data_IF_529918672404
#
_entry.id   IF_529918672404
#
_cell.length_a   1.000
_cell.length_b   1.000
_cell.length_c   1.000
_cell.angle_alpha   90.00
_cell.angle_beta   90.00
_cell.angle_gamma   90.00
#
_symmetry.space_group_name_H-M   'P 1'
#
loop_
_entity.id
_entity.type
_entity.pdbx_description
1 polymer ?
#
# COMPACT_ATOMS: atom_id res chain seq x y z
N UNK A 1 14.32 12.04 12.50
CA UNK A 1 14.51 11.62 11.85
C UNK A 1 15.09 13.25 10.96
N UNK A 2 16.31 13.21 10.21
CA UNK A 2 16.41 14.51 9.68
C UNK A 2 16.21 14.53 8.12
N UNK A 3 16.04 15.66 7.40
CA UNK A 3 15.14 15.87 5.98
C UNK A 3 16.31 14.76 5.00
N UNK A 4 17.50 15.17 5.26
CA UNK A 4 18.27 14.17 4.45
C UNK A 4 18.24 12.72 4.65
N UNK A 5 17.81 11.83 5.66
CA UNK A 5 17.51 10.48 5.98
C UNK A 5 16.29 10.63 5.43
N UNK A 6 14.85 11.35 5.36
CA UNK A 6 13.79 11.15 5.09
C UNK A 6 14.27 11.22 3.06
N UNK A 7 14.79 11.95 2.60
CA UNK A 7 14.68 12.13 1.47
C UNK A 7 15.83 10.99 0.75
N UNK A 8 16.34 10.81 1.75
CA UNK A 8 17.25 9.10 1.22
C UNK A 8 16.23 7.99 1.03
N UNK A 9 15.58 7.34 2.46
CA UNK A 9 14.43 6.70 2.37
C UNK A 9 13.54 6.80 1.12
N UNK A 10 12.94 7.95 1.03
CA UNK A 10 11.82 8.47 -0.31
C UNK A 10 12.66 7.67 -1.55
N UNK A 11 13.62 8.04 -1.73
CA UNK A 11 14.59 8.09 -2.70
C UNK A 11 14.85 5.70 -2.99
N UNK A 12 14.91 5.64 -2.12
CA UNK A 12 14.58 3.98 -2.19
C UNK A 12 13.65 3.29 -2.10
N UNK A 13 12.74 3.45 -1.37
CA UNK A 13 11.66 3.45 -1.64
C UNK A 13 10.86 3.37 -3.13
N UNK A 14 11.27 4.29 -3.39
CA UNK A 14 10.97 4.99 -5.37
C UNK A 14 11.28 4.06 -6.49
N UNK A 15 12.69 3.75 -5.88
CA UNK A 15 13.61 2.86 -6.84
C UNK A 15 12.85 1.65 -7.02
N UNK A 16 12.46 0.88 -6.02
CA UNK A 16 11.85 0.19 -5.65
C UNK A 16 10.55 -0.29 -6.19
N UNK A 17 9.99 0.57 -5.90
CA UNK A 17 8.21 0.69 -6.45
C UNK A 17 8.27 0.91 -7.86
N UNK A 18 9.05 1.34 -8.34
CA UNK A 18 9.13 1.53 -9.93
C UNK A 18 9.60 0.28 -10.75
N UNK A 19 10.22 -0.68 -10.17
CA UNK A 19 10.29 -2.35 -10.67
C UNK A 19 9.52 -3.04 -10.17
N UNK A 20 8.66 -2.63 -9.55
CA UNK A 20 7.52 -3.63 -8.94
C UNK A 20 6.53 -4.44 -10.42
N UNK A 21 6.61 -5.72 -10.33
CA UNK A 21 6.17 -6.74 -11.42
C UNK A 21 5.07 -7.37 -10.81
N UNK A 22 4.59 -7.79 -9.66
CA UNK A 22 3.94 -8.68 -8.99
C UNK A 22 3.61 -8.08 -8.05
N UNK A 23 2.20 -8.71 -7.71
CA UNK A 23 1.40 -8.60 -5.99
C UNK A 23 0.93 -10.13 -5.82
N UNK A 24 1.03 -10.19 -4.64
CA UNK A 24 0.27 -10.98 -3.44
C UNK A 24 -0.71 -10.63 -2.93
N UNK A 25 -1.53 -10.85 -2.67
CA UNK A 25 -2.82 -10.53 -1.63
C UNK A 25 -3.48 -11.42 -0.77
N UNK A 26 -3.18 -11.17 0.66
CA UNK A 26 -3.87 -12.35 1.13
C UNK A 26 -4.85 -11.64 2.62
N UNK A 27 -5.90 -12.02 2.75
CA UNK A 27 -6.78 -11.25 3.39
C UNK A 27 -7.44 -12.24 4.60
N UNK A 28 -7.05 -11.62 5.90
CA UNK A 28 -7.54 -11.98 7.17
C UNK A 28 -8.76 -12.13 7.53
N UNK A 29 -9.56 -12.79 8.25
CA UNK A 29 -10.94 -12.31 9.02
C UNK A 29 -10.56 -12.95 10.23
N UNK A 30 -10.66 -12.73 11.31
CA UNK A 30 -10.38 -12.67 12.84
C UNK A 30 -9.37 -13.67 12.73
N UNK A 31 -7.91 -13.02 12.17
CA UNK A 31 -7.25 -14.32 12.08
C UNK A 31 -6.82 -15.29 10.93
N UNK A 32 -8.12 -15.75 10.77
CA UNK A 32 -8.03 -16.91 9.50
C UNK A 32 -7.83 -16.23 8.35
N UNK A 33 -7.23 -17.11 7.44
CA UNK A 33 -7.09 -16.82 6.09
C UNK A 33 -8.50 -16.63 5.19
N UNK A 34 -8.90 -15.44 4.34
CA UNK A 34 -10.50 -15.53 4.10
C UNK A 34 -10.02 -16.20 2.19
N UNK A 35 -9.14 -15.09 2.33
CA UNK A 35 -9.18 -14.91 0.40
C UNK A 35 -7.12 -14.48 0.57
N UNK A 36 -7.18 -15.36 -0.68
CA UNK A 36 -5.69 -14.55 -1.19
C UNK A 36 -5.14 -15.08 -2.62
N UNK A 37 -4.91 -14.10 -3.45
CA UNK A 37 -5.00 -13.81 -4.50
C UNK A 37 -3.27 -13.36 -5.15
N UNK A 38 -3.03 -13.61 -6.61
CA UNK A 38 -1.51 -13.20 -7.01
C UNK A 38 -1.86 -12.53 -8.34
N UNK A 39 -1.04 -11.84 -8.29
CA UNK A 39 -1.17 -11.48 -10.06
C UNK A 39 -0.17 -10.51 -10.55
N UNK A 40 -0.64 -9.54 -11.76
CA UNK A 40 0.72 -8.56 -12.41
C UNK A 40 0.53 -7.37 -11.92
N UNK A 41 1.78 -6.44 -11.69
CA UNK A 41 1.18 -4.90 -11.77
C UNK A 41 2.27 -4.67 -12.67
N UNK A 42 1.14 -3.42 -13.32
CA UNK A 42 2.19 -2.39 -14.72
C UNK A 42 2.07 -1.44 -13.64
N UNK A 43 3.26 -0.72 -13.90
CA UNK A 43 3.97 0.38 -13.04
C UNK A 43 3.84 1.75 -14.14
N UNK A 44 2.85 2.64 -13.76
CA UNK A 44 3.88 4.26 -15.13
C UNK A 44 4.19 4.91 -14.09
N UNK A 45 4.64 5.92 -14.06
CA UNK A 45 5.21 7.63 -13.29
C UNK A 45 4.43 8.50 -13.78
N UNK A 46 4.15 9.28 -13.64
CA UNK A 46 3.86 10.62 -13.69
C UNK A 46 4.03 11.54 -12.65
N UNK A 47 5.19 12.84 -12.52
CA UNK A 47 4.44 13.80 -12.25
C UNK A 47 4.73 13.72 -10.38
N UNK A 48 5.43 13.15 -9.87
CA UNK A 48 5.98 12.82 -8.65
C UNK A 48 5.32 11.73 -8.26
N UNK A 49 4.28 11.07 -8.86
CA UNK A 49 3.26 9.62 -8.36
C UNK A 49 3.97 8.54 -9.25
N UNK A 50 3.93 7.08 -8.55
CA UNK A 50 3.88 5.74 -9.29
C UNK A 50 2.40 5.74 -9.25
N UNK A 51 1.89 5.01 -9.81
CA UNK A 51 0.76 4.50 -10.48
C UNK A 51 0.88 2.83 -10.74
N UNK A 52 -0.01 1.97 -10.19
CA UNK A 52 0.13 0.72 -9.92
C UNK A 52 -1.33 0.05 -10.50
N UNK A 53 -1.38 -0.19 -12.05
CA UNK A 53 -2.05 -0.92 -12.54
C UNK A 53 -2.58 -2.56 -12.26
N UNK A 54 -3.45 -2.96 -11.71
CA UNK A 54 -3.32 -4.58 -10.63
C UNK A 54 -4.45 -5.37 -11.37
N UNK A 55 -3.46 -6.43 -11.91
CA UNK A 55 -4.67 -7.39 -12.36
C UNK A 55 -4.40 -8.99 -11.40
N UNK A 56 -5.45 -9.39 -10.50
CA UNK A 56 -5.12 -10.04 -9.46
C UNK A 56 -6.15 -11.26 -9.93
N UNK A 57 -5.96 -12.28 -9.15
CA UNK A 57 -6.69 -14.01 -9.61
C UNK A 57 -6.90 -14.19 -8.26
N UNK A 58 -8.08 -14.13 -7.80
CA UNK A 58 -8.27 -14.18 -6.29
C UNK A 58 -9.66 -15.43 -6.55
N UNK A 59 -9.27 -16.78 -5.89
CA UNK A 59 -10.02 -17.67 -6.17
C UNK A 59 -11.02 -17.84 -7.75
N UNK A 60 -9.94 -18.03 -8.54
CA UNK A 60 -10.42 -18.44 -9.94
C UNK A 60 -11.04 -17.28 -10.65
N UNK A 61 -11.22 -16.03 -9.48
CA UNK A 61 -12.10 -15.18 -10.69
C UNK A 61 -10.85 -14.03 -10.85
N UNK A 62 -10.88 -12.87 -11.68
CA UNK A 62 -10.16 -11.88 -12.48
C UNK A 62 -10.48 -10.62 -11.48
N UNK A 63 -9.83 -9.68 -10.79
CA UNK A 63 -9.96 -8.78 -9.96
C UNK A 63 -9.27 -7.53 -10.77
N UNK A 64 -9.60 -6.47 -11.12
CA UNK A 64 -8.53 -5.20 -11.38
C UNK A 64 -8.68 -4.63 -10.13
N UNK A 65 -7.32 -3.55 -9.68
CA UNK A 65 -7.09 -2.69 -9.02
C UNK A 65 -6.61 -1.79 -9.46
N UNK A 66 -6.17 -0.43 -8.94
CA UNK A 66 -5.71 0.37 -9.31
C UNK A 66 -4.98 1.61 -7.71
N UNK A 67 -3.37 1.41 -7.57
CA UNK A 67 -2.99 2.25 -6.25
C UNK A 67 -2.23 3.36 -6.83
N UNK A 68 -2.00 4.58 -6.30
CA UNK A 68 -1.26 5.38 -6.44
C UNK A 68 -0.17 5.43 -5.28
N UNK A 69 0.89 5.90 -5.37
CA UNK A 69 2.04 6.48 -4.31
C UNK A 69 2.44 7.78 -5.10
N UNK A 70 2.54 8.62 -4.22
CA UNK A 70 2.30 10.13 -4.15
C UNK A 70 3.59 10.46 -3.39
N UNK A 71 4.72 10.64 -3.91
CA UNK A 71 5.41 11.15 -3.38
C UNK A 71 5.35 12.60 -3.02
N UNK A 72 5.69 12.84 -1.91
CA UNK A 72 6.45 14.38 -1.29
C UNK A 72 7.76 14.78 -0.84
N UNK A 73 7.85 15.69 -0.02
CA UNK A 73 9.71 16.05 0.05
C UNK A 73 9.34 14.99 1.22
N UNK A 74 9.08 14.65 2.24
CA UNK A 74 9.50 14.24 3.84
C UNK A 74 8.59 12.75 3.89
N UNK A 75 7.38 12.72 2.98
CA UNK A 75 6.11 11.66 3.09
C UNK A 75 6.02 10.85 1.66
N UNK A 76 5.46 9.75 2.12
CA UNK A 76 4.56 9.34 0.81
C UNK A 76 3.39 8.74 1.09
N UNK A 77 2.43 9.49 0.36
CA UNK A 77 0.95 8.89 0.61
C UNK A 77 0.83 8.08 -0.29
N UNK A 78 -0.04 6.42 -0.08
CA UNK A 78 -1.05 5.68 -0.44
C UNK A 78 -2.10 5.94 -0.88
N UNK A 79 -2.82 5.95 -1.93
CA UNK A 79 -3.49 6.46 -2.42
C UNK A 79 -4.60 4.74 -3.25
N UNK A 80 -5.80 4.99 -3.50
CA UNK A 80 -6.80 4.02 -4.22
C UNK A 80 -7.67 4.81 -5.11
N UNK A 81 -7.97 4.16 -6.16
CA UNK A 81 -8.90 4.81 -7.20
C UNK A 81 -10.30 4.11 -6.92
N UNK A 82 -11.02 5.28 -6.95
CA UNK A 82 -12.50 5.34 -6.46
C UNK A 82 -13.45 6.72 -6.80
N UNK A 83 -14.14 5.86 -7.62
CA UNK A 83 -15.34 6.66 -8.48
C UNK A 83 -14.56 7.49 -9.64
N UNK A 84 -13.81 7.02 -10.09
CA UNK A 84 -12.77 7.77 -11.00
C UNK A 84 -11.77 9.10 -10.62
N UNK A 85 -11.38 8.60 -9.15
CA UNK A 85 -10.55 9.80 -8.35
C UNK A 85 -9.84 8.98 -7.65
N UNK A 86 -8.40 9.22 -7.77
CA UNK A 86 -7.55 8.81 -6.22
C UNK A 86 -8.08 9.48 -4.84
N UNK A 87 -7.65 8.54 -4.13
CA UNK A 87 -8.36 8.66 -2.70
C UNK A 87 -6.95 8.52 -1.91
N UNK A 88 -6.32 9.43 -1.06
CA UNK A 88 -5.25 9.45 -0.28
C UNK A 88 -6.19 8.30 0.85
N UNK A 89 -5.41 7.55 1.20
CA UNK A 89 -5.69 6.60 2.21
C UNK A 89 -4.64 7.00 3.61
N UNK A 90 -3.38 6.68 3.30
CA UNK A 90 -2.22 6.74 4.67
C UNK A 90 -1.05 7.57 3.62
N UNK A 91 -0.81 8.57 4.82
CA UNK A 91 0.24 9.38 4.74
C UNK A 91 1.40 8.58 5.46
N UNK A 92 2.59 7.82 5.08
CA UNK A 92 3.59 7.74 5.69
C UNK A 92 5.07 7.94 5.52
N UNK A 93 5.63 8.60 6.77
CA UNK A 93 7.21 9.10 7.05
C UNK A 93 7.98 7.85 7.15
N UNK A 94 9.38 8.11 6.68
CA UNK A 94 10.10 7.45 7.18
C UNK A 94 10.62 7.89 8.50
N UNK A 95 11.25 6.36 9.43
CA UNK A 95 11.66 6.91 11.01
C UNK A 95 13.00 6.04 10.97
N UNK A 96 13.68 5.89 12.16
CA UNK A 96 14.53 5.10 12.78
C UNK A 96 13.97 3.55 12.50
N UNK A 97 13.11 3.35 12.96
CA UNK A 97 12.80 2.17 12.98
C UNK A 97 11.12 1.30 11.61
N UNK A 98 11.39 1.88 10.85
CA UNK A 98 10.58 2.06 9.54
C UNK A 98 9.89 2.90 9.17
N UNK A 99 8.59 2.54 8.32
CA UNK A 99 7.83 3.67 7.44
C UNK A 99 6.27 3.85 8.71
N UNK A 100 6.07 4.57 8.87
CA UNK A 100 5.17 5.14 9.86
C UNK A 100 4.08 5.84 9.43
N UNK A 101 2.82 5.41 9.61
CA UNK A 101 1.46 6.28 9.12
C UNK A 101 1.53 7.41 10.05
N UNK A 102 0.85 8.22 9.20
CA UNK A 102 1.22 9.87 10.42
C UNK A 102 -0.60 9.48 11.24
N UNK A 103 -1.39 9.01 10.45
CA UNK A 103 -2.58 9.07 11.63
C UNK A 103 -3.46 7.82 10.99
N UNK A 104 -4.97 7.27 11.62
CA UNK A 104 -5.20 6.30 11.34
C UNK A 104 -6.45 7.10 9.88
N UNK A 105 -7.23 6.16 9.25
CA UNK A 105 -8.18 6.84 7.96
C UNK A 105 -9.28 5.93 8.41
N UNK A 106 -10.16 6.78 8.79
CA UNK A 106 -11.19 6.91 9.41
C UNK A 106 -12.34 6.95 8.28
N UNK A 107 -13.14 5.55 8.36
CA UNK A 107 -14.51 5.71 7.23
C UNK A 107 -15.10 5.07 8.12
N UNK A 108 -16.61 5.73 8.56
CA UNK A 108 -17.02 5.29 9.37
C UNK A 108 -18.34 4.08 8.61
N UNK A 109 -18.40 2.93 9.77
CA UNK A 109 -18.33 2.69 11.04
C UNK A 109 -16.52 2.11 11.11
N UNK A 110 -16.11 2.40 10.10
CA UNK A 110 -14.72 1.38 10.48
C UNK A 110 -13.51 2.43 10.58
N UNK A 111 -12.21 1.68 11.19
CA UNK A 111 -11.13 2.18 11.18
C UNK A 111 -10.14 1.20 10.64
N UNK A 112 -9.53 2.16 10.00
CA UNK A 112 -8.07 1.61 8.91
C UNK A 112 -6.83 2.11 9.82
N UNK A 113 -5.45 0.99 10.10
CA UNK A 113 -4.34 1.29 10.41
C UNK A 113 -3.58 0.64 9.11
N UNK A 114 -2.51 1.08 8.65
CA UNK A 114 -1.54 0.64 7.81
C UNK A 114 -0.31 0.81 8.22
N UNK A 115 1.01 -0.72 8.16
CA UNK A 115 2.23 -0.56 7.95
C UNK A 115 2.51 -0.94 6.52
N UNK A 116 3.70 -0.10 6.69
CA UNK A 116 4.37 -0.28 5.31
C UNK A 116 6.08 -0.64 5.41
N UNK A 117 6.42 -1.47 4.77
CA UNK A 117 7.66 -1.67 4.42
C UNK A 117 8.26 -2.34 3.48
N UNK A 118 10.00 -1.79 3.27
CA UNK A 118 10.32 -2.19 2.33
C UNK A 118 11.64 -2.37 2.34
N UNK A 119 12.06 -3.54 1.63
CA UNK A 119 13.45 -4.50 1.36
C UNK A 119 14.15 -4.07 -0.21
N UNK A 120 15.25 -4.61 -0.41
CA UNK A 120 15.39 -4.25 -1.42
C UNK A 120 14.50 -4.23 -2.71
N UNK A 121 13.69 -5.41 -2.84
CA UNK A 121 13.22 -5.55 -3.60
C UNK A 121 11.63 -6.05 -3.60
N UNK A 122 11.06 -5.58 -2.47
CA UNK A 122 9.92 -5.93 -2.20
C UNK A 122 9.43 -5.34 -1.21
N UNK A 123 8.34 -4.50 -1.10
CA UNK A 123 7.47 -3.73 -0.26
C UNK A 123 6.03 -4.85 -0.42
N UNK A 124 5.63 -4.31 1.21
CA UNK A 124 4.80 -4.73 2.06
C UNK A 124 4.00 -4.21 2.59
N UNK A 125 2.50 -3.99 2.14
CA UNK A 125 1.73 -3.33 2.69
C UNK A 125 0.52 -3.77 3.29
N UNK A 126 0.15 -4.13 4.99
CA UNK A 126 -0.37 -4.75 5.72
C UNK A 126 -1.46 -3.36 6.12
N UNK A 127 -3.03 -3.68 5.85
CA UNK A 127 -4.25 -2.89 6.11
C UNK A 127 -4.91 -3.84 7.41
N UNK A 128 -4.74 -3.36 8.58
CA UNK A 128 -5.54 -3.55 9.45
C UNK A 128 -6.92 -2.41 9.74
N UNK A 129 -8.43 -3.50 9.39
CA UNK A 129 -9.41 -2.71 9.29
C UNK A 129 -10.21 -3.41 10.60
N UNK A 130 -10.83 -2.27 11.53
CA UNK A 130 -11.75 -2.70 12.30
C UNK A 130 -13.20 -1.75 12.75
N UNK A 131 -13.77 -2.62 12.96
CA UNK A 131 -15.22 -2.04 12.44
C UNK A 131 -16.06 -2.99 13.79
N UNK A 132 -17.81 -2.25 13.78
CA UNK A 132 -18.40 -3.27 14.60
C UNK A 132 -18.21 -4.37 15.03
N UNK A 133 -18.64 -5.29 13.62
CA UNK A 133 -18.44 -6.40 14.08
C UNK A 133 -17.50 -7.34 13.00
N UNK A 134 -16.50 -6.34 12.41
CA UNK A 134 -15.22 -6.89 11.68
C UNK A 134 -13.79 -6.62 12.03
N UNK A 135 -12.95 -7.56 12.04
CA UNK A 135 -11.79 -7.36 12.29
C UNK A 135 -11.02 -8.45 11.10
N UNK A 136 -10.74 -7.32 10.21
CA UNK A 136 -10.02 -7.55 9.17
C UNK A 136 -8.44 -7.41 8.54
N UNK A 137 -7.70 -7.87 8.03
CA UNK A 137 -6.50 -7.83 7.84
C UNK A 137 -6.24 -8.22 6.71
N UNK A 138 -5.64 -7.19 5.22
CA UNK A 138 -5.19 -6.91 4.32
C UNK A 138 -4.02 -7.13 3.96
N UNK A 139 -3.29 -8.34 3.40
CA UNK A 139 -2.05 -8.16 2.95
C UNK A 139 -1.39 -8.02 1.81
N UNK A 140 -0.77 -6.69 1.15
CA UNK A 140 -0.36 -6.84 -0.01
C UNK A 140 1.48 -7.26 0.06
N UNK A 141 1.90 -7.99 -0.89
CA UNK A 141 3.52 -8.09 -1.03
C UNK A 141 3.86 -7.49 -2.81
N UNK A 142 4.36 -6.37 -3.04
CA UNK A 142 4.96 -6.53 -4.17
C UNK A 142 6.19 -7.07 -4.51
N UNK A 143 6.53 -7.09 -5.73
CA UNK A 143 7.85 -7.56 -6.09
C UNK A 143 8.45 -7.28 -7.31
#
# INVERSE_FOLDING_TARGET
MTTNLARTELARIHDVLRRIRTVRLAVYEKSSLHTEGEGSVRVSEQGGCIDFAETLLCGGKRAFDSKRWQFGDTALTFCRLRNGAYEPLFCFKPTESGWRPQSEYLCAPDCYRAELSCDGRTVRLTVHIHGKNKVQTVCYVYA
#
